data_IF_827991073167
#
_entry.id   IF_827991073167
#
_cell.length_a   1.000
_cell.length_b   1.000
_cell.length_c   1.000
_cell.angle_alpha   90.00
_cell.angle_beta   90.00
_cell.angle_gamma   90.00
#
_symmetry.space_group_name_H-M   'P 1'
#
loop_
_entity.id
_entity.type
_entity.pdbx_description
1 polymer ?
#
# COMPACT_ATOMS: atom_id res chain seq x y z
N UNK A 1 -3.92 -30.93 -40.09
CA UNK A 1 -3.63 -29.61 -39.45
C UNK A 1 -4.64 -29.00 -38.73
N UNK A 2 -4.49 -29.74 -37.51
CA UNK A 2 -5.48 -29.04 -36.27
C UNK A 2 -4.45 -29.21 -34.86
N UNK A 3 -3.49 -28.98 -34.62
CA UNK A 3 -2.75 -29.39 -33.51
C UNK A 3 -1.96 -28.01 -32.64
N UNK A 4 -2.45 -26.41 -33.27
CA UNK A 4 -1.48 -25.44 -33.31
C UNK A 4 -2.99 -24.31 -32.77
N UNK A 5 -3.64 -24.47 -32.61
CA UNK A 5 -4.92 -23.48 -31.92
C UNK A 5 -4.90 -23.57 -30.45
N UNK A 6 -4.19 -24.42 -29.80
CA UNK A 6 -4.66 -24.58 -28.43
C UNK A 6 -3.86 -23.73 -27.57
N UNK A 7 -2.47 -23.39 -27.79
CA UNK A 7 -1.28 -22.73 -27.34
C UNK A 7 -1.76 -21.33 -27.15
N UNK A 8 -2.58 -20.33 -27.66
CA UNK A 8 -2.97 -19.19 -27.94
C UNK A 8 -3.90 -18.90 -26.86
N UNK A 9 -4.84 -19.71 -26.23
CA UNK A 9 -5.91 -19.46 -25.34
C UNK A 9 -4.94 -19.12 -24.04
N UNK A 10 -4.36 -20.23 -23.57
CA UNK A 10 -3.55 -19.77 -22.18
C UNK A 10 -3.10 -18.74 -21.98
N UNK A 11 -2.43 -17.85 -22.90
CA UNK A 11 -1.75 -16.66 -22.50
C UNK A 11 -2.41 -15.32 -22.53
N UNK A 12 -3.75 -15.57 -22.93
CA UNK A 12 -4.80 -14.42 -22.57
C UNK A 12 -5.60 -14.36 -21.21
N UNK A 13 -6.04 -15.26 -20.62
CA UNK A 13 -6.22 -15.59 -19.11
C UNK A 13 -5.45 -14.73 -17.80
N UNK A 14 -4.07 -14.37 -17.78
CA UNK A 14 -3.25 -13.77 -16.75
C UNK A 14 -3.55 -12.45 -17.31
N UNK A 15 -3.52 -12.03 -17.78
CA UNK A 15 -3.65 -10.63 -18.35
C UNK A 15 -5.13 -10.48 -17.82
N UNK A 16 -6.06 -10.90 -18.18
CA UNK A 16 -7.48 -10.68 -17.18
C UNK A 16 -7.62 -10.73 -16.01
N UNK A 17 -6.99 -11.66 -15.23
CA UNK A 17 -7.03 -11.76 -13.66
C UNK A 17 -6.79 -10.19 -13.02
N UNK A 18 -5.79 -9.63 -13.33
CA UNK A 18 -5.28 -8.69 -12.21
C UNK A 18 -6.03 -6.96 -13.30
N UNK A 19 -6.55 -7.39 -14.11
CA UNK A 19 -7.12 -6.57 -14.37
C UNK A 19 -8.64 -6.37 -13.52
N UNK A 20 -9.06 -7.91 -13.60
CA UNK A 20 -10.48 -7.89 -13.15
C UNK A 20 -10.09 -7.83 -11.36
N UNK A 21 -9.19 -8.16 -10.66
CA UNK A 21 -8.76 -7.40 -9.54
C UNK A 21 -8.81 -5.88 -9.00
N UNK A 22 -8.03 -5.28 -10.20
CA UNK A 22 -8.37 -4.05 -9.69
C UNK A 22 -9.13 -3.51 -10.11
N UNK A 23 -10.23 -4.04 -11.31
CA UNK A 23 -11.38 -3.36 -11.47
C UNK A 23 -12.46 -3.38 -9.90
N UNK A 24 -12.31 -4.54 -9.49
CA UNK A 24 -13.40 -4.85 -8.21
C UNK A 24 -12.84 -4.23 -7.16
N UNK A 25 -11.55 -4.14 -7.43
CA UNK A 25 -10.94 -3.27 -5.98
C UNK A 25 -11.75 -1.47 -5.92
N UNK A 26 -11.27 -1.12 -7.38
CA UNK A 26 -11.76 0.16 -7.60
C UNK A 26 -13.24 0.79 -7.65
N UNK A 27 -14.02 -0.79 -7.84
CA UNK A 27 -15.26 -0.17 -7.73
C UNK A 27 -16.15 -0.73 -6.05
N UNK A 28 -14.88 -0.93 -5.37
CA UNK A 28 -15.58 -1.25 -3.68
C UNK A 28 -14.89 0.11 -3.47
N UNK A 29 -13.64 0.55 -3.52
CA UNK A 29 -13.39 1.58 -3.43
C UNK A 29 -14.38 3.09 -3.49
N UNK A 30 -15.09 3.05 -4.84
CA UNK A 30 -15.89 3.94 -5.09
C UNK A 30 -17.13 3.92 -4.40
N UNK A 31 -17.81 2.68 -4.25
CA UNK A 31 -19.19 2.41 -3.38
C UNK A 31 -18.88 3.32 -1.84
N UNK A 32 -17.46 3.66 -1.48
CA UNK A 32 -17.28 3.75 -0.29
C UNK A 32 -17.46 5.30 0.03
N UNK A 33 -16.53 5.55 -1.09
CA UNK A 33 -16.31 7.28 -1.42
C UNK A 33 -17.65 8.20 -1.38
N UNK A 34 -18.34 7.06 -2.11
CA UNK A 34 -19.97 7.57 -3.15
C UNK A 34 -20.58 7.67 -1.90
N UNK A 35 -20.44 6.77 -0.55
CA UNK A 35 -21.57 6.69 0.24
C UNK A 35 -23.00 5.37 -0.42
N UNK A 36 -22.78 4.62 -1.46
CA UNK A 36 -23.54 3.84 -1.80
C UNK A 36 -23.58 2.12 -0.87
N UNK A 37 -22.30 2.20 -0.45
CA UNK A 37 -21.46 1.15 0.16
C UNK A 37 -23.19 0.73 1.50
N UNK A 38 -23.74 -0.35 1.58
CA UNK A 38 -25.10 -0.64 1.68
C UNK A 38 -24.73 -0.94 3.57
N UNK A 39 -25.61 -0.47 4.41
CA UNK A 39 -25.24 0.49 6.05
C UNK A 39 -25.10 -1.16 6.55
N UNK A 40 -24.32 -1.33 7.68
CA UNK A 40 -24.03 -2.69 8.28
C UNK A 40 -23.34 -3.55 7.63
N UNK A 41 -23.36 -3.42 6.15
CA UNK A 41 -22.59 -4.38 5.63
C UNK A 41 -21.04 -4.53 6.03
N UNK A 42 -20.34 -5.79 5.38
CA UNK A 42 -18.89 -5.36 5.36
C UNK A 42 -18.46 -5.59 3.66
N UNK A 43 -17.65 -4.92 3.16
CA UNK A 43 -17.25 -5.32 1.73
C UNK A 43 -15.42 -5.22 2.14
N UNK A 44 -15.34 -6.54 1.86
CA UNK A 44 -13.94 -7.56 1.69
C UNK A 44 -13.04 -6.90 0.27
N UNK A 45 -11.81 -6.69 0.79
CA UNK A 45 -11.16 -6.28 -0.22
C UNK A 45 -10.18 -7.86 0.12
N UNK A 46 -9.95 -8.58 -1.02
CA UNK A 46 -8.84 -9.52 -1.10
C UNK A 46 -7.52 -9.19 -1.34
N UNK A 47 -6.09 -10.09 -0.57
CA UNK A 47 -5.36 -9.50 -1.05
C UNK A 47 -4.89 -9.61 -2.27
N UNK A 48 -5.04 -9.98 -3.37
CA UNK A 48 -4.88 -9.76 -4.48
C UNK A 48 -5.90 -8.29 -5.42
N UNK A 49 -6.72 -8.30 -5.04
CA UNK A 49 -6.93 -6.74 -4.74
C UNK A 49 -6.59 -5.28 -4.25
N UNK A 50 -6.14 -6.16 -2.85
CA UNK A 50 -5.39 -4.77 -2.72
C UNK A 50 -3.62 -4.57 -3.63
N UNK A 51 -2.96 -5.64 -3.97
CA UNK A 51 -1.83 -5.99 -4.31
C UNK A 51 -2.12 -5.24 -5.90
N UNK A 52 -3.42 -5.37 -6.38
CA UNK A 52 -3.46 -5.13 -7.83
C UNK A 52 -3.87 -3.20 -7.89
N UNK A 53 -4.32 -3.23 -6.66
CA UNK A 53 -5.01 -1.69 -6.67
C UNK A 53 -3.24 -0.92 -6.01
N UNK A 54 -2.35 -1.65 -4.91
CA UNK A 54 -1.10 -0.90 -5.03
C UNK A 54 -0.31 -0.82 -6.37
N UNK A 55 -0.25 -1.75 -7.02
CA UNK A 55 0.67 -1.75 -8.28
C UNK A 55 -0.04 -0.74 -9.18
N UNK A 56 -1.15 -0.19 -9.40
CA UNK A 56 -1.86 0.59 -9.95
C UNK A 56 -1.59 2.30 -9.25
N UNK A 57 -1.67 2.15 -8.33
CA UNK A 57 -1.71 3.57 -7.62
C UNK A 57 -0.58 4.42 -7.24
N UNK A 58 0.37 3.60 -6.44
CA UNK A 58 1.99 3.69 -6.22
C UNK A 58 2.41 4.54 -7.26
N UNK A 59 2.43 3.89 -8.55
CA UNK A 59 3.51 4.76 -9.20
C UNK A 59 2.82 6.20 -9.94
N UNK A 60 1.50 6.26 -9.82
CA UNK A 60 0.90 7.60 -9.62
C UNK A 60 1.22 8.40 -9.00
N UNK A 61 1.74 8.47 -7.39
CA UNK A 61 1.95 8.42 -6.32
C UNK A 61 3.51 9.15 -5.99
N UNK A 62 3.93 8.17 -6.53
CA UNK A 62 5.77 8.04 -6.68
C UNK A 62 5.79 7.80 -8.05
N UNK A 63 6.08 8.57 -9.41
CA UNK A 63 6.16 8.19 -10.30
C UNK A 63 7.53 7.45 -10.83
N UNK A 64 8.53 7.34 -10.06
CA UNK A 64 10.09 7.71 -10.00
C UNK A 64 10.54 6.83 -9.06
N UNK A 65 11.25 6.00 -9.37
CA UNK A 65 12.03 4.96 -8.13
C UNK A 65 11.46 4.18 -7.22
N UNK A 66 10.55 3.34 -7.69
CA UNK A 66 9.77 2.46 -7.61
C UNK A 66 9.36 1.52 -8.07
N UNK A 67 9.20 0.53 -7.72
CA UNK A 67 9.30 -0.95 -8.25
C UNK A 67 9.01 -2.11 -7.44
N UNK A 68 8.43 -3.12 -8.21
CA UNK A 68 7.83 -4.30 -7.46
C UNK A 68 7.15 -4.39 -5.78
N UNK A 69 6.03 -3.38 -5.70
CA UNK A 69 5.59 -3.34 -4.57
C UNK A 69 4.21 -4.28 -4.55
N UNK A 70 4.32 -5.00 -3.30
CA UNK A 70 3.97 -6.01 -2.59
C UNK A 70 3.15 -6.14 -1.54
N UNK A 71 2.26 -6.03 -1.02
CA UNK A 71 1.10 -6.19 0.23
C UNK A 71 1.15 -6.95 0.41
N UNK A 72 1.82 -7.77 1.88
CA UNK A 72 1.26 -9.40 2.99
C UNK A 72 0.73 -8.53 3.80
N UNK A 73 -0.57 -9.43 4.41
CA UNK A 73 -0.97 -8.81 5.65
C UNK A 73 -1.38 -10.31 6.64
N UNK A 74 -1.43 -10.16 7.81
CA UNK A 74 -1.92 -10.64 9.15
C UNK A 74 -2.85 -10.09 9.79
N UNK A 75 -2.76 -10.79 10.99
CA UNK A 75 -3.91 -10.51 11.91
C UNK A 75 -3.21 -9.05 12.41
N UNK A 76 -4.51 -8.02 11.87
CA UNK A 76 -4.20 -6.72 12.49
C UNK A 76 -2.95 -6.27 12.15
N UNK A 77 -1.89 -6.85 11.21
CA UNK A 77 -0.74 -6.48 10.81
C UNK A 77 -0.86 -6.36 9.36
N UNK A 78 -0.27 -5.34 8.95
CA UNK A 78 0.45 -5.39 7.05
C UNK A 78 1.71 -5.12 7.02
N UNK A 79 2.14 -5.75 5.82
CA UNK A 79 3.66 -5.52 5.54
C UNK A 79 3.78 -4.65 4.26
N UNK A 80 4.53 -3.48 3.52
CA UNK A 80 4.57 -3.50 2.44
C UNK A 80 5.92 -3.28 1.88
N UNK A 81 6.22 -4.21 0.82
CA UNK A 81 7.27 -4.37 -0.13
C UNK A 81 7.86 -3.72 -1.08
N UNK A 82 9.02 -2.97 -1.68
CA UNK A 82 9.14 -2.51 -2.69
C UNK A 82 10.41 -2.31 -3.19
N UNK A 83 10.99 -2.14 -4.34
CA UNK A 83 12.33 -2.03 -4.74
C UNK A 83 12.45 -0.42 -4.97
N UNK A 84 12.84 0.44 -3.92
CA UNK A 84 13.31 1.76 -4.12
C UNK A 84 14.65 2.57 -4.62
N UNK A 85 14.75 2.98 -5.52
CA UNK A 85 15.82 4.29 -5.81
C UNK A 85 15.70 5.54 -4.81
N UNK A 86 16.10 5.52 -3.33
CA UNK A 86 15.75 7.14 -2.70
C UNK A 86 16.26 8.10 -3.64
N UNK A 87 17.59 7.65 -4.28
CA UNK A 87 18.24 9.21 -4.32
C UNK A 87 17.15 9.73 -5.92
N UNK A 88 16.89 8.92 -6.17
CA UNK A 88 15.72 9.28 -7.77
C UNK A 88 14.64 10.26 -7.14
N UNK A 89 14.00 9.11 -6.17
CA UNK A 89 12.85 9.86 -5.63
C UNK A 89 13.47 11.44 -4.79
N UNK A 90 14.46 11.40 -4.11
CA UNK A 90 14.89 13.02 -4.04
C UNK A 90 15.00 13.63 -4.88
N UNK A 91 15.68 13.41 -5.81
CA UNK A 91 16.68 14.33 -7.16
C UNK A 91 14.72 14.52 -7.78
N UNK A 92 13.28 14.07 -8.38
CA UNK A 92 12.56 14.01 -8.83
C UNK A 92 11.82 15.20 -8.01
N UNK A 93 11.65 15.62 -6.86
CA UNK A 93 11.12 16.34 -5.84
C UNK A 93 12.21 17.62 -5.38
N UNK A 94 13.06 17.43 -6.39
CA UNK A 94 14.29 18.94 -6.30
C UNK A 94 15.47 19.12 -4.92
N UNK A 95 14.70 18.16 -4.07
CA UNK A 95 15.57 17.93 -3.14
C UNK A 95 17.52 17.89 -2.86
N UNK A 96 18.07 18.54 -2.81
CA UNK A 96 19.85 17.97 -2.90
C UNK A 96 20.05 17.35 -1.36
N UNK A 97 20.93 15.98 -1.82
CA UNK A 97 21.04 15.19 -0.51
C UNK A 97 22.48 15.25 -0.02
N UNK A 98 23.22 15.53 1.34
CA UNK A 98 23.93 15.22 2.19
C UNK A 98 25.23 14.06 1.25
N UNK A 99 26.43 13.76 0.91
CA UNK A 99 27.16 13.34 0.49
C UNK A 99 27.17 11.65 1.57
N UNK A 100 27.43 12.14 2.94
CA UNK A 100 26.82 10.82 3.38
C UNK A 100 25.94 9.63 3.51
N UNK A 101 24.35 10.91 3.54
CA UNK A 101 23.44 10.35 3.27
C UNK A 101 23.08 9.21 1.43
N UNK A 102 23.84 10.04 0.64
CA UNK A 102 23.65 9.47 -0.69
C UNK A 102 24.47 8.34 -0.63
N UNK A 103 25.48 7.59 0.22
CA UNK A 103 26.17 6.62 -0.01
C UNK A 103 25.11 5.71 0.84
N UNK A 104 24.40 5.72 1.90
CA UNK A 104 23.74 4.56 2.16
C UNK A 104 22.28 4.52 1.35
N UNK A 105 21.81 5.44 0.63
CA UNK A 105 20.72 5.54 -0.55
C UNK A 105 20.64 5.14 -2.17
N UNK A 106 22.16 5.30 -1.76
CA UNK A 106 22.39 4.80 -4.12
C UNK A 106 22.31 3.35 -4.68
N UNK A 107 21.55 3.55 -5.45
CA UNK A 107 20.67 2.60 -6.04
C UNK A 107 19.28 2.06 -5.25
N UNK A 108 18.97 1.12 -6.36
CA UNK A 108 18.01 0.44 -5.93
C UNK A 108 18.05 -0.75 -4.22
N UNK A 109 16.91 -0.09 -3.00
CA UNK A 109 17.12 -0.86 -2.13
C UNK A 109 15.82 -1.32 -1.50
N UNK A 110 15.79 -3.08 -1.54
CA UNK A 110 14.76 -3.27 -0.90
C UNK A 110 13.96 -2.80 0.41
N UNK A 111 13.03 -2.14 0.47
CA UNK A 111 12.73 -1.32 1.62
C UNK A 111 11.05 -2.23 1.75
N UNK A 112 10.80 -2.44 3.41
CA UNK A 112 10.08 -2.95 3.69
C UNK A 112 9.08 -2.06 5.06
N UNK A 113 8.36 -1.94 4.63
CA UNK A 113 7.46 -1.28 6.33
C UNK A 113 6.59 -1.81 6.65
N UNK A 114 6.49 -2.62 7.75
CA UNK A 114 5.43 -3.07 8.70
C UNK A 114 4.69 -1.91 9.86
N UNK A 115 3.43 -2.17 9.63
CA UNK A 115 1.74 -1.42 10.73
C UNK A 115 1.43 -2.67 11.47
N UNK A 116 1.22 -1.90 12.49
CA UNK A 116 0.11 -2.55 13.25
C UNK A 116 -1.38 -1.28 13.36
N UNK A 117 -2.56 -2.26 13.35
CA UNK A 117 -3.74 -1.37 12.40
C UNK A 117 -4.55 -2.24 13.58
N UNK A 118 -5.15 -0.75 14.58
CA UNK A 118 -6.38 -0.94 15.58
C UNK A 118 -7.79 -0.43 15.25
N UNK A 119 -8.87 -0.48 15.12
CA UNK A 119 -10.00 -0.19 14.57
C UNK A 119 -11.30 -0.48 15.15
N UNK A 120 -11.93 0.18 15.26
CA UNK A 120 -13.15 0.56 15.77
C UNK A 120 -14.00 1.76 16.60
N UNK A 121 -15.20 1.50 16.15
CA UNK A 121 -15.96 2.44 17.11
C UNK A 121 -15.57 3.94 15.93
N UNK A 122 -15.50 3.59 14.30
CA UNK A 122 -15.39 4.70 13.73
C UNK A 122 -13.79 5.58 14.04
N UNK A 123 -13.18 4.58 14.55
CA UNK A 123 -11.87 5.14 14.79
C UNK A 123 -10.71 4.17 13.92
N UNK A 124 -9.74 4.52 14.14
CA UNK A 124 -8.51 3.99 13.80
C UNK A 124 -6.78 4.20 14.32
N UNK A 125 -5.73 3.68 14.76
CA UNK A 125 -4.77 4.11 14.79
C UNK A 125 -3.76 3.07 14.09
N UNK A 126 -3.04 3.78 13.51
CA UNK A 126 -2.14 2.57 12.95
C UNK A 126 -0.37 3.22 13.67
N UNK A 127 0.00 1.49 13.91
CA UNK A 127 1.37 1.84 14.48
C UNK A 127 2.34 1.65 13.62
N UNK A 128 3.06 2.31 13.18
CA UNK A 128 4.69 2.26 12.06
C UNK A 128 5.07 0.73 13.31
N UNK A 129 5.06 -0.42 13.11
CA UNK A 129 6.17 -1.18 13.93
C UNK A 129 7.28 -1.53 13.35
N UNK A 130 7.63 -1.50 12.04
CA UNK A 130 9.25 -1.25 11.49
C UNK A 130 9.49 -1.05 10.25
N UNK A 131 10.62 0.09 9.93
CA UNK A 131 11.08 0.27 8.73
C UNK A 131 12.32 -0.39 8.52
N UNK A 132 12.77 -0.98 7.54
CA UNK A 132 14.03 -2.24 6.86
C UNK A 132 14.32 -1.47 5.58
N UNK A 133 15.75 -1.59 5.29
CA UNK A 133 16.17 -1.18 4.20
C UNK A 133 17.65 -1.81 4.14
N UNK A 134 17.18 -2.87 2.60
CA UNK A 134 18.20 -4.12 2.61
C UNK A 134 18.15 -5.31 3.96
N UNK A 135 16.98 -5.29 4.62
CA UNK A 135 17.03 -6.24 5.56
C UNK A 135 17.51 -5.43 6.98
N UNK A 136 18.21 -4.44 7.20
CA UNK A 136 18.05 -3.24 8.33
C UNK A 136 17.36 -2.74 8.69
N UNK A 137 17.25 -2.98 9.63
CA UNK A 137 16.31 -1.68 10.34
C UNK A 137 16.56 -0.20 10.79
N UNK A 138 15.63 0.63 10.04
CA UNK A 138 15.91 1.87 10.30
C UNK A 138 15.31 2.07 11.37
N UNK A 139 16.48 3.43 11.80
CA UNK A 139 16.33 3.56 13.36
C UNK A 139 16.64 5.30 13.69
N UNK A 140 16.34 6.02 14.40
CA UNK A 140 16.71 7.38 14.49
C UNK A 140 16.14 8.45 13.59
N UNK A 141 17.35 9.29 12.85
CA UNK A 141 17.82 10.46 12.18
C UNK A 141 17.25 9.10 10.88
N UNK A 142 17.62 8.21 10.60
CA UNK A 142 17.23 7.37 8.79
C UNK A 142 15.67 6.94 8.87
N UNK A 143 15.19 6.51 9.71
CA UNK A 143 13.59 6.61 10.17
C UNK A 143 13.11 8.40 10.01
N UNK A 144 13.15 8.90 10.64
CA UNK A 144 12.73 10.00 10.97
C UNK A 144 12.95 10.78 9.45
N UNK A 145 13.87 10.64 8.77
CA UNK A 145 14.27 11.02 7.29
C UNK A 145 12.82 10.17 6.30
N UNK A 146 13.10 9.11 6.67
CA UNK A 146 11.83 8.34 5.76
C UNK A 146 10.80 8.55 5.61
N UNK A 147 10.45 8.91 7.35
CA UNK A 147 9.19 9.02 7.67
C UNK A 147 8.49 10.67 7.01
N UNK A 148 9.20 11.69 7.24
CA UNK A 148 9.11 12.98 6.59
C UNK A 148 9.39 13.38 5.22
N UNK A 149 10.03 12.41 4.60
CA UNK A 149 10.43 12.52 3.16
C UNK A 149 9.64 11.70 2.51
N UNK A 150 9.24 10.48 2.77
CA UNK A 150 8.25 9.67 2.06
C UNK A 150 7.00 9.37 2.11
N UNK A 151 6.67 9.63 3.54
CA UNK A 151 5.78 9.13 4.45
C UNK A 151 4.43 10.06 4.30
N UNK A 152 4.54 11.33 5.71
CA UNK A 152 4.29 12.38 5.60
C UNK A 152 3.67 13.78 4.17
N UNK A 153 4.88 13.61 3.12
CA UNK A 153 4.08 14.22 1.90
C UNK A 153 2.71 13.23 1.02
N UNK A 154 3.00 12.23 1.73
CA UNK A 154 1.52 11.29 0.80
C UNK A 154 0.43 11.36 1.38
N UNK A 155 0.86 10.92 2.92
CA UNK A 155 -0.31 11.38 3.86
C UNK A 155 0.06 12.28 4.86
N UNK A 156 -0.57 13.81 4.57
CA UNK A 156 0.07 15.23 5.77
C UNK A 156 -0.83 14.86 6.47
N UNK A 157 -2.07 14.40 6.85
CA UNK A 157 -3.46 14.16 7.78
C UNK A 157 -3.27 12.89 8.62
N UNK A 158 -2.16 12.19 8.12
CA UNK A 158 -1.52 11.23 9.05
C UNK A 158 -1.08 11.22 9.74
N UNK A 159 -1.19 10.61 11.03
CA UNK A 159 -0.71 10.46 12.40
C UNK A 159 -0.61 9.34 13.07
N UNK A 160 0.54 8.94 12.80
CA UNK A 160 0.93 7.56 13.17
C UNK A 160 1.11 7.83 14.57
N UNK A 161 0.69 6.61 15.22
CA UNK A 161 0.33 6.09 16.48
C UNK A 161 -0.83 6.88 17.19
N UNK A 162 -1.34 7.72 16.20
CA UNK A 162 -2.20 8.47 17.15
C UNK A 162 -3.60 8.47 16.85
N UNK A 163 -4.99 8.08 17.30
CA UNK A 163 -6.10 8.33 16.88
C UNK A 163 -6.76 9.34 16.02
N UNK A 164 -7.54 8.71 14.93
CA UNK A 164 -8.05 9.10 13.95
C UNK A 164 -9.59 8.76 13.82
N UNK A 165 -10.27 9.55 13.28
CA UNK A 165 -11.51 9.06 13.11
C UNK A 165 -11.62 8.71 11.60
N UNK A 166 -12.45 7.18 11.15
CA UNK A 166 -12.68 7.02 9.65
C UNK A 166 -13.40 7.47 9.38
N UNK A 167 -13.02 7.87 7.93
CA UNK A 167 -14.19 8.51 6.99
C UNK A 167 -15.10 7.49 6.59
N UNK A 168 -16.14 8.18 5.24
CA UNK A 168 -16.59 7.52 4.59
C UNK A 168 -18.14 6.38 5.69
N UNK A 169 -18.50 6.99 6.53
CA UNK A 169 -19.12 5.89 7.23
C UNK A 169 -18.63 4.77 7.83
N UNK A 170 -17.31 4.62 8.06
CA UNK A 170 -16.33 3.01 8.19
C UNK A 170 -16.67 3.32 10.01
N UNK A 171 -16.76 2.01 10.37
CA UNK A 171 -16.84 1.54 11.71
C UNK A 171 -15.74 0.77 11.93
N UNK A 172 -15.61 0.07 10.97
CA UNK A 172 -14.01 -0.68 11.66
C UNK A 172 -13.40 -1.24 10.29
N UNK A 173 -11.61 -1.51 10.53
CA UNK A 173 -11.17 -1.93 9.12
C UNK A 173 -10.70 -3.12 9.83
N UNK A 174 -10.70 -4.46 9.41
CA UNK A 174 -10.31 -5.37 9.62
C UNK A 174 -9.08 -6.03 8.58
N UNK A 175 -7.98 -6.02 9.34
CA UNK A 175 -7.18 -6.90 8.57
C UNK A 175 -6.63 -8.57 8.58
N UNK A 176 -6.88 -9.36 7.54
CA UNK A 176 -6.60 -10.39 7.66
C UNK A 176 -5.75 -10.97 6.89
N UNK A 177 -4.63 -12.38 6.88
CA UNK A 177 -3.67 -13.21 5.91
C UNK A 177 -4.80 -12.64 4.02
N UNK A 178 -6.00 -13.05 4.21
CA UNK A 178 -6.55 -13.50 3.57
C UNK A 178 -6.98 -11.94 2.80
N UNK A 179 -6.72 -10.98 3.65
CA UNK A 179 -7.47 -9.27 2.72
C UNK A 179 -8.01 -8.91 3.86
N UNK A 180 -8.65 -7.55 3.88
CA UNK A 180 -9.05 -6.19 4.68
C UNK A 180 -10.25 -6.40 4.72
N UNK A 181 -11.42 -6.59 5.36
CA UNK A 181 -12.78 -6.36 5.93
C UNK A 181 -12.97 -4.97 6.25
N UNK A 182 -13.90 -3.98 5.87
CA UNK A 182 -14.35 -2.75 5.83
C UNK A 182 -15.90 -2.63 5.96
N UNK A 183 -16.13 -2.32 7.67
CA UNK A 183 -17.37 -2.80 8.30
C UNK A 183 -18.26 -1.40 8.38
N UNK A 184 -19.09 -1.21 7.73
CA UNK A 184 -19.84 0.15 7.86
C UNK A 184 -21.26 0.62 8.77
N UNK A 185 -21.08 1.39 9.44
CA UNK A 185 -21.91 1.58 10.81
C UNK A 185 -23.34 1.48 9.90
N UNK A 186 -24.29 1.70 10.93
CA UNK A 186 -25.65 0.65 10.65
C UNK A 186 -26.28 2.16 10.19
#
# INVERSE_FOLDING_TARGET
MHRFVALALLCTQVLTAGDAALRSALAKLDSLENGTAKRGSIIFFSLQEINSWALYMVPGIVPQGIRNQRVTLGTDTGSGYALMDLLKMRHAEGKATNWMMSRLIEGERPVTVSIHVQSGDGHCIVDLTRVEISGVAAKGAVLDFLVKTFFLPLYPTAKISERFELSYNIERIDLRPAGIGVKIKK
#
